data_IF_323014741075
#
_entry.id   IF_323014741075
#
_cell.length_a   1.000
_cell.length_b   1.000
_cell.length_c   1.000
_cell.angle_alpha   90.00
_cell.angle_beta   90.00
_cell.angle_gamma   90.00
#
_symmetry.space_group_name_H-M   'P 1'
#
loop_
_entity.id
_entity.type
_entity.pdbx_description
1 polymer ?
#
# COMPACT_ATOMS: atom_id res chain seq x y z
N UNK A 1 1.97 8.18 -8.66
CA UNK A 1 3.09 8.18 -9.93
C UNK A 1 2.10 6.73 -11.14
N UNK A 2 1.54 6.75 -11.16
CA UNK A 2 0.64 5.98 -12.05
C UNK A 2 1.35 4.04 -12.21
N UNK A 3 2.48 3.95 -11.36
CA UNK A 3 3.24 2.94 -11.62
C UNK A 3 2.72 1.80 -10.40
N UNK A 4 3.29 0.31 -10.24
CA UNK A 4 3.14 -0.41 -9.04
C UNK A 4 3.77 -0.11 -7.85
N UNK A 5 3.82 -0.13 -6.61
CA UNK A 5 4.66 0.29 -5.82
C UNK A 5 5.90 -0.47 -5.70
N UNK A 6 5.73 -1.91 -5.86
CA UNK A 6 7.03 -2.87 -6.45
C UNK A 6 7.80 -2.17 -7.22
N UNK A 7 7.35 -1.69 -8.47
CA UNK A 7 8.03 -1.14 -9.74
C UNK A 7 9.06 -0.11 -9.27
N UNK A 8 8.27 1.13 -8.12
CA UNK A 8 9.03 2.34 -7.74
C UNK A 8 9.90 1.46 -6.57
N UNK A 9 10.19 0.53 -6.29
CA UNK A 9 11.30 0.13 -5.19
C UNK A 9 10.45 0.40 -3.46
N UNK A 10 9.14 0.31 -3.75
CA UNK A 10 8.35 0.53 -2.22
C UNK A 10 7.61 -0.50 -2.16
N UNK A 11 8.08 -1.95 -1.40
CA UNK A 11 7.26 -2.88 -1.74
C UNK A 11 6.28 -3.01 -1.13
N UNK A 12 6.21 -1.96 0.15
CA UNK A 12 5.44 -1.66 1.94
C UNK A 12 5.84 -0.71 2.13
N UNK A 13 5.06 0.02 3.33
CA UNK A 13 5.17 0.91 4.10
C UNK A 13 6.81 0.41 5.12
N UNK A 14 6.93 -0.77 4.94
CA UNK A 14 8.05 -1.12 5.95
C UNK A 14 8.39 -1.89 5.24
N UNK A 15 10.02 -1.98 4.91
CA UNK A 15 11.04 -3.21 3.89
C UNK A 15 12.40 -3.39 4.75
N UNK A 16 13.18 -4.07 4.01
CA UNK A 16 14.07 -4.21 4.18
C UNK A 16 15.00 -3.93 3.11
N UNK A 17 16.29 -3.03 3.01
CA UNK A 17 16.81 -3.52 1.25
C UNK A 17 18.28 -3.94 1.78
N UNK A 18 18.97 -5.59 1.63
CA UNK A 18 19.56 -6.19 1.87
C UNK A 18 20.98 -5.59 0.95
N UNK A 19 20.99 -4.88 -0.02
CA UNK A 19 21.84 -4.22 -1.20
C UNK A 19 22.76 -3.13 -0.38
N UNK A 20 22.38 -2.28 0.42
CA UNK A 20 22.83 -1.15 1.17
C UNK A 20 23.72 -1.84 2.57
N UNK A 21 24.80 -1.65 2.90
CA UNK A 21 25.10 -1.68 4.31
C UNK A 21 25.12 -0.55 4.47
N UNK A 22 24.73 -0.51 5.91
CA UNK A 22 24.81 0.94 7.36
C UNK A 22 25.94 0.42 7.76
N UNK A 23 26.71 1.24 8.21
CA UNK A 23 27.18 0.56 9.52
C UNK A 23 27.24 -0.31 10.64
N UNK A 24 28.00 -1.47 10.89
CA UNK A 24 27.71 -2.49 11.65
C UNK A 24 26.32 -3.65 11.40
N UNK A 25 25.60 -3.33 9.90
CA UNK A 25 24.23 -3.99 9.56
C UNK A 25 24.63 -4.69 8.51
N UNK A 26 23.72 -5.45 8.12
CA UNK A 26 23.30 -5.97 7.11
C UNK A 26 21.99 -5.31 6.38
N UNK A 27 22.11 -4.86 5.52
CA UNK A 27 21.06 -4.36 5.18
C UNK A 27 20.68 -2.65 5.72
N UNK A 28 19.47 -2.51 5.40
CA UNK A 28 18.93 -0.98 5.32
C UNK A 28 17.08 -1.04 5.79
N UNK A 29 16.44 -1.10 6.72
CA UNK A 29 15.50 -1.01 7.04
C UNK A 29 14.32 0.30 6.74
N UNK A 30 13.48 0.23 6.29
CA UNK A 30 12.59 1.74 6.28
C UNK A 30 11.09 1.67 7.45
N UNK A 31 10.75 2.73 7.58
CA UNK A 31 9.29 2.75 7.84
C UNK A 31 8.92 3.67 7.63
N UNK A 32 7.79 3.87 6.93
CA UNK A 32 7.43 5.37 6.47
C UNK A 32 6.09 5.40 7.38
N UNK A 33 5.95 4.86 8.48
CA UNK A 33 5.24 4.80 9.55
C UNK A 33 5.96 6.22 10.40
N UNK A 34 6.04 7.25 10.53
CA UNK A 34 6.70 8.12 11.66
C UNK A 34 7.66 9.12 10.80
N UNK A 35 8.96 9.25 11.20
CA UNK A 35 10.01 10.01 10.79
C UNK A 35 10.21 9.71 9.76
N UNK A 36 10.33 8.55 9.53
CA UNK A 36 11.13 7.68 8.29
C UNK A 36 10.30 8.74 6.72
N UNK A 37 9.35 8.63 7.18
CA UNK A 37 7.99 9.25 6.08
C UNK A 37 8.71 10.44 5.18
N UNK A 38 9.70 11.35 5.61
CA UNK A 38 10.62 11.73 4.95
C UNK A 38 11.56 11.57 3.91
N UNK A 39 11.51 10.25 4.21
CA UNK A 39 12.74 9.76 3.18
C UNK A 39 12.29 8.90 1.66
N UNK A 40 10.81 8.60 1.61
CA UNK A 40 10.18 8.67 0.59
C UNK A 40 10.65 8.98 -1.08
N UNK A 41 10.85 10.38 -0.93
CA UNK A 41 11.21 10.93 -2.11
C UNK A 41 12.29 10.21 -2.54
N UNK A 42 13.03 10.06 -1.60
CA UNK A 42 14.61 9.70 -1.88
C UNK A 42 15.06 8.18 -2.02
N UNK A 43 13.93 7.26 -1.45
CA UNK A 43 14.10 6.30 -1.46
C UNK A 43 13.05 5.46 -3.02
N UNK A 44 12.22 6.27 -3.56
CA UNK A 44 11.23 5.81 -4.65
C UNK A 44 12.19 6.00 -6.07
N UNK A 45 11.91 5.33 -7.35
CA UNK A 45 12.92 5.59 -8.28
C UNK A 45 12.70 6.85 -8.66
N UNK A 46 14.05 7.44 -9.07
CA UNK A 46 14.35 8.62 -9.53
C UNK A 46 13.90 8.82 -11.06
N UNK A 47 13.88 7.69 -11.61
CA UNK A 47 13.50 7.79 -13.57
C UNK A 47 12.11 7.83 -13.27
N UNK A 48 11.11 7.63 -12.62
CA UNK A 48 9.36 7.89 -12.30
C UNK A 48 9.28 8.92 -12.11
N UNK A 49 8.52 9.63 -13.08
CA UNK A 49 8.56 11.04 -12.30
C UNK A 49 6.70 11.18 -11.02
N UNK A 50 6.48 11.72 -10.90
CA UNK A 50 5.40 11.85 -9.89
C UNK A 50 4.68 12.92 -10.99
N UNK A 51 3.23 13.16 -10.17
CA UNK A 51 2.37 13.82 -10.98
C UNK A 51 2.71 15.43 -10.30
N UNK A 52 3.23 15.63 -9.32
CA UNK A 52 3.43 16.80 -8.98
C UNK A 52 4.38 17.73 -9.96
N UNK A 53 5.42 16.75 -10.58
CA UNK A 53 6.54 16.90 -11.20
C UNK A 53 5.97 17.11 -12.58
N UNK A 54 4.71 16.71 -12.82
CA UNK A 54 4.45 17.49 -14.39
C UNK A 54 3.28 18.21 -14.54
N UNK A 55 2.48 18.42 -13.47
CA UNK A 55 1.37 19.08 -13.61
C UNK A 55 1.29 20.33 -12.53
N UNK A 56 2.04 21.12 -13.05
CA UNK A 56 2.56 22.32 -12.36
C UNK A 56 1.90 23.58 -12.86
N UNK A 57 1.43 24.55 -11.59
CA UNK A 57 1.24 24.07 -10.13
C UNK A 57 1.15 23.29 -9.54
N UNK A 58 1.12 22.72 -8.43
CA UNK A 58 -0.04 21.78 -8.10
C UNK A 58 0.37 21.86 -6.92
N UNK A 59 -0.76 21.35 -6.03
CA UNK A 59 -0.58 20.97 -4.09
C UNK A 59 -1.08 19.98 -3.75
N UNK A 60 -0.04 19.61 -2.18
CA UNK A 60 -0.26 18.58 -1.83
C UNK A 60 -0.69 18.74 -0.38
N UNK A 61 -1.99 17.71 -0.02
CA UNK A 61 -1.96 17.49 1.85
C UNK A 61 -1.91 16.86 2.12
N UNK A 62 -1.34 16.11 2.97
CA UNK A 62 -0.92 14.72 4.12
C UNK A 62 -0.32 13.75 2.75
N UNK A 63 0.60 14.32 1.63
CA UNK A 63 1.07 13.71 0.74
C UNK A 63 2.10 12.98 1.18
N UNK A 64 2.30 11.14 1.22
CA UNK A 64 3.57 10.59 1.36
C UNK A 64 4.77 11.29 0.38
N UNK A 65 3.98 11.26 -0.32
CA UNK A 65 5.18 11.46 -1.86
C UNK A 65 4.84 13.38 -1.95
N UNK A 66 5.93 13.89 -2.20
CA UNK A 66 6.65 15.16 -2.36
C UNK A 66 7.23 15.66 -3.18
N UNK A 67 8.18 14.82 -4.07
CA UNK A 67 8.82 15.41 -5.28
C UNK A 67 7.85 16.05 -5.80
N UNK A 68 8.59 16.95 -6.54
CA UNK A 68 8.22 18.40 -7.09
C UNK A 68 7.14 19.35 -6.45
N UNK A 69 6.50 19.06 -5.03
CA UNK A 69 5.68 20.18 -5.21
C UNK A 69 7.20 21.11 -3.94
N UNK A 70 6.86 22.49 -4.32
CA UNK A 70 7.45 23.11 -3.30
C UNK A 70 6.97 23.46 -1.73
N UNK A 71 7.90 23.78 -1.33
CA UNK A 71 7.66 23.90 0.23
C UNK A 71 6.53 24.27 0.80
N UNK A 72 6.14 25.48 0.36
CA UNK A 72 4.50 26.46 0.73
C UNK A 72 3.23 25.57 0.13
N UNK A 73 3.77 24.64 -1.13
CA UNK A 73 2.20 24.14 -1.52
C UNK A 73 2.10 22.65 -1.18
N UNK A 74 2.66 22.17 0.30
CA UNK A 74 2.70 21.48 0.87
C UNK A 74 1.85 21.80 2.17
N UNK A 75 0.55 21.30 2.48
CA UNK A 75 -0.12 21.14 3.60
C UNK A 75 0.01 20.31 5.00
N UNK A 76 -0.07 20.44 5.44
CA UNK A 76 0.06 19.37 6.82
C UNK A 76 1.35 19.12 7.16
N UNK A 77 2.85 20.34 6.24
CA UNK A 77 4.25 19.74 6.69
C UNK A 77 4.91 20.63 7.58
N UNK A 78 4.27 21.86 8.49
CA UNK A 78 5.09 22.45 9.46
C UNK A 78 5.14 21.44 10.72
N UNK A 79 6.10 22.13 11.61
CA UNK A 79 7.00 21.51 12.69
C UNK A 79 5.51 21.19 13.44
N UNK A 80 4.82 22.09 13.92
CA UNK A 80 4.04 22.31 14.91
C UNK A 80 2.72 21.29 14.34
N UNK A 81 2.25 21.14 13.55
CA UNK A 81 1.33 20.31 12.45
C UNK A 81 1.77 18.91 12.90
N UNK A 82 3.04 18.12 12.42
CA UNK A 82 3.49 16.76 12.73
C UNK A 82 3.73 16.85 14.13
N UNK A 83 4.44 17.80 14.99
CA UNK A 83 4.47 17.57 16.03
C UNK A 83 2.99 17.03 16.72
N UNK A 84 2.04 18.04 16.68
CA UNK A 84 0.00 17.39 17.03
C UNK A 84 -0.04 16.05 16.43
N UNK A 85 0.13 15.88 14.94
CA UNK A 85 0.04 14.71 14.95
C UNK A 85 0.25 13.28 15.90
N UNK A 86 1.71 13.32 15.93
CA UNK A 86 2.63 12.63 16.59
C UNK A 86 2.09 12.25 18.18
N UNK A 87 1.86 13.66 18.45
CA UNK A 87 1.32 13.36 20.19
C UNK A 87 -0.65 12.93 19.90
N UNK A 88 -0.84 12.92 18.63
CA UNK A 88 -2.77 12.71 18.36
C UNK A 88 -2.29 10.99 18.41
N UNK A 89 -1.34 10.51 17.18
CA UNK A 89 -0.89 9.12 17.38
C UNK A 89 -0.42 8.48 18.44
N UNK A 90 0.74 8.95 18.87
CA UNK A 90 0.90 8.20 20.46
C UNK A 90 -0.07 7.72 21.44
N UNK A 91 -0.86 9.50 21.79
CA UNK A 91 -1.72 8.97 22.45
C UNK A 91 -3.06 7.73 22.21
N UNK A 92 -3.07 7.71 21.02
CA UNK A 92 -4.29 6.80 20.45
C UNK A 92 -5.78 7.81 20.54
N UNK A 93 -5.51 8.90 20.28
CA UNK A 93 -6.23 10.04 19.87
C UNK A 93 -6.87 9.80 18.98
N UNK A 94 -7.98 8.89 18.66
CA UNK A 94 -8.90 8.90 17.37
C UNK A 94 -9.79 9.75 17.02
N UNK A 95 -10.29 10.74 17.81
CA UNK A 95 -10.81 11.84 17.39
C UNK A 95 -10.31 13.22 17.19
N UNK A 96 -8.98 13.34 17.79
CA UNK A 96 -8.05 14.12 17.22
C UNK A 96 -7.29 14.00 15.78
N UNK A 97 -7.73 12.58 14.70
CA UNK A 97 -7.60 12.23 13.36
C UNK A 97 -8.51 13.41 12.55
N UNK A 98 -9.77 13.51 13.22
CA UNK A 98 -10.83 13.52 13.10
C UNK A 98 -10.61 15.50 12.83
N UNK A 99 -10.46 16.25 13.63
CA UNK A 99 -9.64 17.00 14.03
C UNK A 99 -8.45 17.55 13.10
N UNK A 100 -8.00 16.94 13.01
CA UNK A 100 -6.96 17.09 11.76
C UNK A 100 -6.92 17.32 10.19
N UNK A 101 -8.45 16.09 9.84
CA UNK A 101 -8.70 16.42 8.70
C UNK A 101 -9.42 16.95 8.22
N UNK A 102 -10.39 17.64 9.49
CA UNK A 102 -11.23 18.96 9.29
C UNK A 102 -10.21 20.40 8.66
N UNK A 103 -9.37 20.34 9.89
CA UNK A 103 -8.53 21.39 9.69
C UNK A 103 -7.65 21.41 7.95
N UNK A 104 -7.52 19.77 7.67
CA UNK A 104 -6.78 20.27 6.65
C UNK A 104 -7.66 20.24 5.24
N UNK A 105 -9.44 19.86 5.08
CA UNK A 105 -10.53 19.83 4.45
C UNK A 105 -10.53 21.52 4.44
N UNK A 106 -10.40 22.31 5.33
CA UNK A 106 -10.60 23.99 5.33
C UNK A 106 -9.52 24.75 4.83
N UNK A 107 -8.74 23.77 5.15
CA UNK A 107 -6.86 24.46 4.39
C UNK A 107 -6.97 24.54 2.74
N UNK A 108 -7.31 23.34 2.47
CA UNK A 108 -7.65 22.53 1.21
C UNK A 108 -8.21 23.64 0.11
N UNK A 109 -9.50 23.51 0.93
CA UNK A 109 -11.01 24.78 0.11
C UNK A 109 -10.51 26.21 0.14
N UNK A 110 -9.43 26.88 1.09
CA UNK A 110 -9.23 28.04 1.39
C UNK A 110 -8.03 28.36 0.08
N UNK A 111 -7.28 27.18 -0.01
CA UNK A 111 -5.98 27.44 -1.43
C UNK A 111 -6.74 27.45 -2.05
N UNK A 112 -7.41 26.21 -2.79
CA UNK A 112 -8.58 25.95 -3.95
C UNK A 112 -9.06 27.39 -4.26
N UNK A 113 -9.33 28.37 -3.63
CA UNK A 113 -10.30 29.40 -3.81
C UNK A 113 -9.05 30.48 -4.24
N UNK A 114 -8.28 30.81 -3.48
CA UNK A 114 -6.90 31.94 -3.42
C UNK A 114 -6.14 31.68 -4.66
N UNK A 115 -6.02 30.44 -5.15
CA UNK A 115 -4.41 30.21 -5.72
C UNK A 115 -5.20 29.10 -7.21
N UNK A 116 -4.55 29.25 -8.20
CA UNK A 116 -4.90 28.56 -9.70
C UNK A 116 -3.98 27.84 -9.49
N UNK A 117 -4.15 26.47 -8.75
CA UNK A 117 -3.72 24.71 -8.96
C UNK A 117 -3.54 24.13 -10.27
N UNK A 118 -3.75 23.45 -10.72
CA UNK A 118 -3.43 22.83 -11.90
C UNK A 118 -4.11 21.42 -11.73
N UNK A 119 -3.22 21.05 -10.18
CA UNK A 119 -3.73 19.96 -9.59
C UNK A 119 -3.66 19.86 -8.12
N UNK A 120 -4.29 18.86 -7.24
CA UNK A 120 -4.32 18.89 -5.74
C UNK A 120 -4.36 17.30 -5.52
N UNK A 121 -3.60 17.08 -4.73
CA UNK A 121 -3.81 15.72 -3.64
C UNK A 121 -4.04 15.89 -2.17
N UNK A 122 -5.62 15.67 -2.20
CA UNK A 122 -5.66 15.42 -0.61
C UNK A 122 -5.57 14.01 0.18
N UNK A 123 -5.18 13.55 1.46
CA UNK A 123 -4.88 12.69 1.89
C UNK A 123 -5.94 13.01 3.34
N UNK A 124 -6.93 12.64 2.96
CA UNK A 124 -7.53 12.63 5.06
C UNK A 124 -7.41 11.24 5.12
N UNK A 125 -7.20 10.86 6.74
CA UNK A 125 -6.65 9.84 7.45
C UNK A 125 -7.41 9.23 8.87
N UNK A 126 -8.73 10.18 8.45
CA UNK A 126 -9.27 9.89 10.08
C UNK A 126 -10.47 8.60 9.47
N UNK A 127 -10.89 8.07 8.49
CA UNK A 127 -11.48 7.19 7.84
C UNK A 127 -10.58 5.36 8.41
N UNK A 128 -9.34 5.77 7.78
CA UNK A 128 -8.64 4.59 7.96
C UNK A 128 -8.71 4.54 9.76
N UNK A 129 -8.25 6.16 10.49
CA UNK A 129 -7.54 5.50 11.75
C UNK A 129 -8.66 5.25 12.89
N UNK A 130 -9.93 5.62 12.53
CA UNK A 130 -11.24 5.33 12.95
C UNK A 130 -11.50 4.27 12.82
N UNK A 131 -11.46 3.08 11.69
CA UNK A 131 -11.80 2.65 11.40
C UNK A 131 -11.26 1.13 12.00
N UNK A 132 -9.75 1.29 11.77
CA UNK A 132 -8.73 0.56 12.64
C UNK A 132 -9.10 0.26 14.64
N UNK A 133 -9.54 1.81 15.29
CA UNK A 133 -9.66 1.69 16.43
C UNK A 133 -11.11 1.56 16.92
N UNK A 134 -12.42 1.22 15.97
CA UNK A 134 -13.76 0.96 16.24
C UNK A 134 -14.45 0.06 15.42
N UNK A 135 -13.68 -0.18 14.25
CA UNK A 135 -14.12 -1.34 13.29
C UNK A 135 -15.37 -0.43 12.30
N UNK A 136 -14.60 -0.84 11.29
CA UNK A 136 -15.42 -0.10 9.59
C UNK A 136 -16.51 0.55 9.65
N UNK A 137 -17.60 -0.03 10.22
CA UNK A 137 -19.13 -0.08 10.51
C UNK A 137 -19.56 1.00 11.86
N UNK A 138 -18.30 1.18 12.43
CA UNK A 138 -18.62 2.30 13.73
C UNK A 138 -19.19 3.69 13.14
N UNK A 139 -20.11 4.46 14.08
CA UNK A 139 -20.75 5.93 13.66
C UNK A 139 -18.87 6.93 13.82
N UNK A 140 -18.23 7.02 14.18
CA UNK A 140 -17.37 7.38 14.34
C UNK A 140 -16.97 7.22 12.71
N UNK A 141 -16.76 6.29 12.52
CA UNK A 141 -15.97 6.26 10.77
C UNK A 141 -17.16 7.13 10.12
N UNK A 142 -18.43 6.98 10.25
CA UNK A 142 -19.37 7.84 9.04
C UNK A 142 -19.26 9.62 9.77
N UNK A 143 -18.80 9.68 10.63
CA UNK A 143 -18.43 11.59 11.14
C UNK A 143 -16.94 11.19 10.66
N UNK A 144 -16.16 10.71 10.44
CA UNK A 144 -14.75 10.66 9.46
C UNK A 144 -15.23 10.87 7.94
N UNK A 145 -16.12 10.28 7.55
CA UNK A 145 -16.88 10.36 5.52
C UNK A 145 -17.54 12.14 5.99
N UNK A 146 -18.26 11.94 6.84
CA UNK A 146 -18.99 13.57 6.64
C UNK A 146 -17.95 14.54 6.39
N UNK A 147 -16.75 14.42 7.50
CA UNK A 147 -15.66 15.63 7.25
C UNK A 147 -15.16 15.53 5.40
N UNK A 148 -15.13 14.44 4.89
CA UNK A 148 -14.65 14.32 3.45
C UNK A 148 -15.85 14.68 2.49
N UNK A 149 -16.73 15.18 2.96
CA UNK A 149 -18.37 15.25 1.99
C UNK A 149 -18.43 16.70 2.23
N UNK A 150 -18.12 17.25 3.62
CA UNK A 150 -18.21 18.37 3.65
C UNK A 150 -17.01 19.35 3.31
N UNK A 151 -15.92 18.65 3.09
CA UNK A 151 -14.86 19.21 2.02
C UNK A 151 -15.22 19.47 0.62
N UNK A 152 -15.58 18.45 0.21
CA UNK A 152 -15.80 17.91 -1.00
C UNK A 152 -17.12 19.46 -1.23
N UNK A 153 -18.32 18.90 -0.83
CA UNK A 153 -19.07 20.07 -0.45
C UNK A 153 -18.52 21.83 -0.56
N UNK A 154 -17.74 22.09 0.39
CA UNK A 154 -17.34 23.15 0.28
C UNK A 154 -16.26 23.26 -1.16
N UNK A 155 -15.53 22.36 -1.48
CA UNK A 155 -14.73 22.76 -3.00
C UNK A 155 -15.78 23.07 -4.10
N UNK A 156 -16.68 21.82 -4.09
CA UNK A 156 -18.16 22.09 -5.49
C UNK A 156 -18.46 23.53 -5.24
N UNK A 157 -19.07 23.90 -4.00
CA UNK A 157 -19.83 25.49 -3.71
C UNK A 157 -18.81 26.24 -4.56
N UNK A 158 -17.53 26.60 -4.10
CA UNK A 158 -16.71 27.31 -4.48
C UNK A 158 -16.42 27.92 -5.77
N UNK A 159 -16.33 26.68 -6.26
CA UNK A 159 -15.61 26.33 -8.24
C UNK A 159 -16.93 26.59 -8.65
N UNK A 160 -18.43 26.08 -8.31
CA UNK A 160 -19.56 26.56 -8.54
C UNK A 160 -19.49 27.89 -8.80
N UNK A 161 -19.63 28.62 -7.76
CA UNK A 161 -19.81 30.20 -7.58
C UNK A 161 -18.78 31.12 -8.47
N UNK A 162 -17.59 30.87 -9.14
CA UNK A 162 -16.56 31.03 -9.77
C UNK A 162 -16.57 30.59 -11.17
N UNK A 163 -17.48 29.97 -11.29
CA UNK A 163 -17.62 29.52 -12.93
C UNK A 163 -16.63 28.43 -12.96
N UNK A 164 -16.01 27.88 -12.24
CA UNK A 164 -14.96 26.25 -12.69
C UNK A 164 -15.22 25.31 -12.63
N UNK A 165 -16.54 25.02 -11.93
CA UNK A 165 -16.94 23.47 -11.43
C UNK A 165 -16.87 23.11 -13.08
N UNK A 166 -17.33 23.39 -14.12
CA UNK A 166 -17.62 22.65 -15.43
C UNK A 166 -15.99 22.20 -16.24
N UNK A 167 -15.32 22.89 -15.99
CA UNK A 167 -13.95 22.43 -16.02
C UNK A 167 -13.05 21.56 -14.92
N UNK A 168 -13.95 21.71 -13.80
CA UNK A 168 -12.93 20.88 -13.02
C UNK A 168 -13.40 19.43 -13.01
N UNK A 169 -12.25 18.88 -12.35
CA UNK A 169 -12.22 17.33 -12.45
C UNK A 169 -12.06 17.30 -10.78
N UNK A 170 -12.63 16.93 -10.51
CA UNK A 170 -12.90 16.01 -8.70
C UNK A 170 -12.81 14.69 -8.60
N UNK A 171 -11.89 14.02 -7.53
CA UNK A 171 -12.38 12.85 -7.99
C UNK A 171 -12.40 12.48 -6.21
N UNK A 172 -12.73 11.43 -5.68
CA UNK A 172 -12.59 11.00 -4.25
C UNK A 172 -12.78 9.71 -4.38
N UNK A 173 -11.66 8.60 -3.99
CA UNK A 173 -11.33 7.60 -3.53
C UNK A 173 -10.75 7.17 -2.83
N UNK A 174 -10.29 5.90 -2.19
CA UNK A 174 -9.65 5.41 -1.39
C UNK A 174 -8.12 4.71 -1.86
N UNK A 175 -7.41 4.14 -1.25
CA UNK A 175 -5.90 3.49 -1.07
C UNK A 175 -6.33 1.96 -0.82
N UNK A 176 -7.57 1.87 -0.32
CA UNK A 176 -7.66 0.39 0.65
C UNK A 176 -9.00 0.58 1.30
N UNK A 177 -9.77 -0.81 1.31
CA UNK A 177 -10.09 -1.17 1.98
C UNK A 177 -10.63 -1.57 3.39
N UNK A 178 -11.00 -2.15 4.34
CA UNK A 178 -10.89 -2.74 5.44
C UNK A 178 -12.15 -4.21 5.68
N UNK A 179 -11.69 -4.88 6.56
CA UNK A 179 -12.17 -5.85 7.24
C UNK A 179 -12.22 -6.11 8.89
N UNK A 180 -13.25 -6.70 9.31
CA UNK A 180 -12.93 -6.85 10.65
C UNK A 180 -11.61 -7.96 11.18
N UNK A 181 -10.93 -7.86 12.43
CA UNK A 181 -10.25 -8.44 13.05
C UNK A 181 -10.38 -8.32 14.41
N UNK A 182 -10.57 -9.76 14.65
CA UNK A 182 -10.45 -10.42 15.87
C UNK A 182 -9.13 -10.68 16.93
N UNK A 183 -8.56 -11.34 15.57
CA UNK A 183 -7.10 -12.25 16.37
C UNK A 183 -5.85 -11.35 16.20
N UNK A 184 -5.44 -11.51 16.58
CA UNK A 184 -3.56 -11.28 16.07
C UNK A 184 -2.43 -11.86 16.43
N UNK A 185 -1.60 -11.47 15.40
CA UNK A 185 -0.28 -12.38 15.32
C UNK A 185 1.01 -11.46 15.57
N UNK A 186 1.68 -11.84 16.50
CA UNK A 186 2.88 -11.01 16.66
C UNK A 186 3.88 -11.75 15.87
N UNK A 187 4.16 -11.69 14.48
CA UNK A 187 5.34 -12.44 13.62
C UNK A 187 6.40 -12.24 14.24
N UNK A 188 6.87 -11.46 14.91
CA UNK A 188 8.46 -11.16 15.15
C UNK A 188 8.37 -11.77 16.50
N UNK A 189 7.68 -11.48 17.76
CA UNK A 189 7.52 -12.60 18.71
C UNK A 189 7.08 -13.76 18.34
N UNK A 190 6.35 -14.69 17.29
CA UNK A 190 6.53 -15.78 17.25
C UNK A 190 7.57 -16.61 17.14
N UNK A 191 8.45 -15.59 16.22
CA UNK A 191 9.88 -16.17 15.55
C UNK A 191 11.55 -15.91 16.61
N UNK A 192 10.57 -15.20 17.48
CA UNK A 192 11.88 -15.16 18.58
C UNK A 192 11.63 -16.31 19.75
N UNK A 193 10.22 -17.10 20.08
CA UNK A 193 10.02 -17.71 20.66
C UNK A 193 10.25 -19.28 19.56
N UNK A 194 10.35 -19.30 18.43
CA UNK A 194 10.82 -20.57 17.47
C UNK A 194 12.83 -20.23 17.75
N UNK A 195 13.16 -19.34 18.42
CA UNK A 195 14.68 -19.36 18.76
C UNK A 195 15.16 -18.34 17.45
N UNK A 196 14.53 -17.74 16.37
CA UNK A 196 15.66 -17.05 15.85
C UNK A 196 15.43 -15.67 16.14
N UNK A 197 16.71 -14.99 15.53
CA UNK A 197 17.13 -13.85 16.14
C UNK A 197 16.56 -12.65 14.91
N UNK A 198 15.25 -12.22 15.49
CA UNK A 198 14.27 -11.12 14.70
C UNK A 198 14.57 -9.93 14.95
N UNK A 199 14.97 -9.52 13.30
CA UNK A 199 14.83 -8.23 13.13
C UNK A 199 13.49 -7.31 13.29
N UNK A 200 12.85 -6.48 13.97
CA UNK A 200 11.56 -6.02 13.54
C UNK A 200 11.71 -4.58 14.00
N UNK A 201 11.03 -3.60 13.18
CA UNK A 201 10.02 -2.37 13.95
C UNK A 201 9.56 -2.49 14.92
N UNK A 202 10.36 -1.35 15.75
CA UNK A 202 10.32 -0.32 15.71
C UNK A 202 12.21 -0.55 15.98
N UNK A 203 12.63 -1.86 16.50
CA UNK A 203 13.68 -1.71 16.87
C UNK A 203 15.08 -2.64 15.43
N UNK A 204 15.04 -2.17 14.49
CA UNK A 204 15.27 -1.96 13.61
C UNK A 204 17.11 -1.92 13.24
N UNK A 205 17.71 -2.42 14.55
CA UNK A 205 19.20 -2.06 14.82
C UNK A 205 19.87 -3.39 15.48
N UNK A 206 19.28 -4.73 14.67
CA UNK A 206 20.05 -5.99 15.18
C UNK A 206 21.13 -6.44 14.17
N UNK A 207 22.42 -6.30 14.49
CA UNK A 207 23.49 -6.48 13.52
C UNK A 207 23.89 -7.66 13.57
N UNK A 208 22.47 -9.00 14.00
CA UNK A 208 22.96 -10.23 14.13
C UNK A 208 21.51 -11.02 13.93
N UNK A 209 20.64 -10.32 13.31
CA UNK A 209 19.23 -11.11 13.33
C UNK A 209 19.97 -12.07 11.67
N UNK A 210 18.51 -13.04 12.15
CA UNK A 210 18.86 -13.79 11.19
C UNK A 210 17.16 -13.58 10.37
N UNK A 211 16.42 -13.14 10.55
CA UNK A 211 15.24 -12.67 9.89
C UNK A 211 14.92 -11.36 10.05
N UNK A 212 14.75 -10.54 9.00
CA UNK A 212 13.76 -9.38 9.03
C UNK A 212 12.33 -9.79 9.16
N UNK A 213 11.20 -8.93 9.85
CA UNK A 213 9.92 -8.91 9.45
C UNK A 213 9.68 -7.35 9.73
N UNK A 214 8.93 -7.11 8.52
CA UNK A 214 8.39 -6.08 7.73
C UNK A 214 6.97 -5.96 7.46
N UNK A 215 6.38 -5.44 8.66
CA UNK A 215 4.81 -5.62 7.99
C UNK A 215 4.58 -4.37 8.32
N UNK A 216 3.13 -4.51 7.00
CA UNK A 216 2.72 -3.43 6.06
C UNK A 216 0.77 -3.22 6.22
N UNK A 217 0.33 -2.50 6.13
CA UNK A 217 -0.65 -2.47 6.29
C UNK A 217 -1.85 -3.60 7.22
N UNK A 218 -0.69 -3.98 8.25
CA UNK A 218 -1.53 -4.89 9.55
C UNK A 218 -1.54 -6.03 9.05
N UNK A 219 -2.22 -6.34 7.47
CA UNK A 219 -2.20 -7.70 6.98
C UNK A 219 -1.59 -8.63 6.12
N UNK A 220 -0.20 -7.88 5.84
CA UNK A 220 0.33 -8.37 5.19
C UNK A 220 1.79 -7.98 5.52
N UNK A 221 2.97 -9.23 5.40
CA UNK A 221 4.51 -9.14 6.31
C UNK A 221 5.36 -9.88 5.03
N UNK A 222 6.11 -9.08 4.71
CA UNK A 222 7.54 -9.69 4.40
C UNK A 222 8.55 -9.99 5.19
N UNK A 223 8.75 -11.30 4.86
CA UNK A 223 10.00 -11.80 5.76
C UNK A 223 12.03 -11.93 4.99
N UNK A 224 12.55 -11.44 5.58
CA UNK A 224 14.04 -11.65 4.80
C UNK A 224 14.93 -12.52 6.01
N UNK A 225 15.22 -13.36 5.06
CA UNK A 225 16.02 -14.60 5.62
C UNK A 225 17.31 -14.43 4.75
N UNK A 226 18.42 -15.20 5.42
CA UNK A 226 20.10 -15.12 4.60
C UNK A 226 19.99 -13.45 5.13
N UNK A 227 19.38 -12.92 5.61
CA UNK A 227 20.03 -11.16 5.53
C UNK A 227 20.75 -10.63 5.27
N UNK A 228 22.27 -11.42 5.62
CA UNK A 228 23.91 -11.06 5.30
C UNK A 228 24.20 -11.06 4.20
N UNK A 229 23.75 -11.66 3.07
CA UNK A 229 23.81 -11.71 1.49
C UNK A 229 23.03 -10.52 0.81
N UNK A 230 23.99 -9.73 -0.01
CA UNK A 230 23.78 -8.66 -0.52
C UNK A 230 22.41 -8.56 -1.42
N UNK A 231 22.82 -9.64 -2.39
CA UNK A 231 22.03 -10.24 -3.30
C UNK A 231 20.68 -10.64 -3.14
N UNK A 232 19.41 -10.62 -3.51
CA UNK A 232 18.41 -11.12 -3.29
C UNK A 232 18.22 -13.15 -3.72
N UNK A 233 18.41 -14.15 -1.97
CA UNK A 233 17.99 -15.38 -2.93
C UNK A 233 16.63 -15.33 -3.70
N UNK A 234 16.56 -16.52 -3.97
CA UNK A 234 15.56 -16.95 -4.60
C UNK A 234 15.60 -18.54 -4.34
N UNK A 235 13.91 -18.78 -3.98
CA UNK A 235 13.25 -20.08 -3.66
C UNK A 235 13.64 -21.21 -5.18
N UNK A 236 14.04 -21.99 -4.98
CA UNK A 236 14.13 -22.93 -4.13
C UNK A 236 15.72 -23.21 -3.23
N UNK A 237 16.60 -21.94 -3.89
CA UNK A 237 17.57 -22.34 -3.20
C UNK A 237 17.73 -22.30 -1.93
N UNK A 238 16.59 -21.05 -1.04
CA UNK A 238 16.64 -21.32 0.25
C UNK A 238 16.05 -22.23 0.61
N UNK A 239 15.67 -23.40 0.09
CA UNK A 239 14.14 -24.05 0.84
C UNK A 239 15.05 -25.51 1.69
N UNK A 240 16.32 -25.30 1.32
CA UNK A 240 16.92 -26.36 2.15
C UNK A 240 17.29 -26.05 3.57
N UNK A 241 17.51 -24.71 3.93
CA UNK A 241 17.80 -24.17 5.02
C UNK A 241 16.40 -23.79 5.58
N UNK A 242 15.31 -23.29 4.93
CA UNK A 242 14.10 -22.60 5.28
C UNK A 242 12.89 -23.37 5.56
N UNK A 243 12.89 -24.43 4.98
CA UNK A 243 11.85 -25.14 4.77
C UNK A 243 11.04 -25.65 5.93
N UNK A 244 11.69 -25.71 7.12
CA UNK A 244 10.86 -25.78 8.70
C UNK A 244 10.25 -24.68 8.60
N UNK A 245 10.82 -23.14 8.83
CA UNK A 245 10.02 -21.91 8.84
C UNK A 245 8.98 -21.75 8.11
N UNK A 246 8.98 -22.20 6.93
CA UNK A 246 7.54 -21.72 6.08
C UNK A 246 6.90 -22.79 6.14
N UNK A 247 6.56 -23.73 6.38
CA UNK A 247 5.98 -25.30 6.88
C UNK A 247 5.16 -24.73 8.24
N UNK A 248 6.25 -24.43 9.26
CA UNK A 248 5.59 -23.64 10.85
C UNK A 248 4.84 -22.43 10.27
N UNK A 249 5.32 -21.49 9.47
CA UNK A 249 4.29 -20.17 9.17
C UNK A 249 2.90 -20.86 8.40
N UNK A 250 3.18 -21.58 6.86
CA UNK A 250 1.95 -22.03 6.65
C UNK A 250 0.94 -23.11 7.56
N UNK A 251 1.48 -23.53 9.01
CA UNK A 251 0.60 -23.96 9.96
C UNK A 251 -0.42 -23.05 10.41
N UNK A 252 0.15 -21.69 10.52
CA UNK A 252 -0.64 -20.69 11.06
C UNK A 252 -1.92 -20.39 10.69
N UNK A 253 -3.20 -20.02 11.70
CA UNK A 253 -4.02 -20.08 10.85
C UNK A 253 -4.09 -18.48 10.64
N UNK A 254 -3.28 -17.46 11.29
CA UNK A 254 -2.91 -16.30 10.33
C UNK A 254 -2.64 -16.29 9.36
N UNK A 255 -1.93 -17.12 8.59
CA UNK A 255 -1.51 -17.15 7.31
C UNK A 255 -2.58 -17.96 6.00
N UNK A 256 -2.84 -16.95 5.54
CA UNK A 256 -3.77 -17.33 4.56
C UNK A 256 -3.28 -17.35 3.47
N UNK A 257 -3.03 -16.74 2.36
CA UNK A 257 -1.65 -17.06 1.65
C UNK A 257 -0.08 -16.85 1.99
N UNK A 258 0.60 -17.72 0.89
CA UNK A 258 2.14 -17.25 1.83
C UNK A 258 2.56 -17.64 -0.07
N UNK A 259 3.52 -16.62 -0.53
CA UNK A 259 3.96 -16.24 -1.61
C UNK A 259 5.23 -16.27 -1.31
N UNK A 260 5.98 -17.27 -2.48
CA UNK A 260 7.18 -17.52 -2.28
C UNK A 260 8.48 -17.20 -3.55
N UNK A 261 8.88 -16.10 -3.57
CA UNK A 261 9.50 -15.84 -5.38
C UNK A 261 10.83 -16.72 -5.76
N UNK A 262 10.33 -17.66 -7.23
CA UNK A 262 11.11 -18.48 -7.44
C UNK A 262 12.18 -17.78 -8.25
N UNK A 263 11.71 -16.92 -8.91
CA UNK A 263 12.63 -16.22 -9.94
C UNK A 263 12.22 -14.28 -10.34
N UNK A 264 13.13 -13.47 -10.65
CA UNK A 264 12.29 -12.17 -11.11
C UNK A 264 11.26 -12.11 -11.81
N UNK A 265 10.54 -13.27 -12.38
CA UNK A 265 9.64 -13.64 -13.17
C UNK A 265 8.66 -14.85 -12.87
N UNK A 266 8.94 -15.26 -11.40
CA UNK A 266 8.03 -16.46 -10.96
C UNK A 266 8.30 -16.10 -8.98
N UNK A 267 6.96 -16.84 -9.08
CA UNK A 267 7.05 -17.47 -7.81
C UNK A 267 6.02 -18.97 -7.46
N UNK A 268 6.07 -18.93 -6.27
CA UNK A 268 5.08 -20.18 -5.76
C UNK A 268 3.77 -19.21 -4.55
N UNK A 269 2.60 -19.60 -4.65
CA UNK A 269 1.87 -19.02 -3.86
C UNK A 269 1.14 -20.65 -3.17
N UNK A 270 1.44 -20.29 -1.87
CA UNK A 270 0.93 -21.87 -1.13
C UNK A 270 -0.13 -21.47 -0.12
N UNK A 271 -0.97 -22.43 0.32
CA UNK A 271 -1.97 -22.70 1.13
C UNK A 271 -2.02 -23.55 2.10
N UNK A 272 -2.50 -23.28 3.46
CA UNK A 272 -2.60 -24.50 4.00
C UNK A 272 -3.32 -25.67 3.51
N UNK A 273 -4.40 -25.03 3.36
CA UNK A 273 -5.58 -26.43 2.99
C UNK A 273 -5.84 -25.98 1.50
N UNK A 274 -5.65 -25.11 0.73
CA UNK A 274 -6.48 -25.16 -1.15
C UNK A 274 -4.96 -25.22 -1.69
N UNK A 275 -3.60 -25.80 -1.12
CA UNK A 275 -2.48 -26.26 -2.04
C UNK A 275 -1.40 -25.04 -2.57
N UNK A 276 -0.69 -25.62 -3.64
CA UNK A 276 -0.11 -24.92 -4.18
C UNK A 276 -0.04 -24.63 -5.66
N UNK A 277 0.55 -23.18 -5.78
CA UNK A 277 0.49 -22.99 -7.31
C UNK A 277 1.53 -22.30 -7.83
N UNK A 278 1.51 -22.34 -9.33
CA UNK A 278 3.14 -21.49 -9.88
C UNK A 278 2.50 -20.64 -10.30
N UNK A 279 3.12 -19.25 -10.47
CA UNK A 279 2.75 -18.12 -10.86
C UNK A 279 4.31 -17.44 -12.30
N UNK A 280 3.56 -17.75 -12.98
CA UNK A 280 5.21 -16.62 -14.14
C UNK A 280 4.53 -15.30 -14.91
N UNK A 281 5.33 -14.90 -14.84
CA UNK A 281 5.42 -12.94 -15.96
C UNK A 281 6.35 -13.24 -16.70
N UNK A 282 5.93 -12.47 -17.95
CA UNK A 282 6.84 -11.76 -19.00
C UNK A 282 5.98 -10.72 -19.28
N UNK A 283 6.80 -9.54 -19.67
CA UNK A 283 6.52 -8.01 -19.87
C UNK A 283 4.58 -7.97 -19.96
N UNK A 284 4.26 -8.26 -18.59
CA UNK A 284 2.85 -8.20 -18.82
C UNK A 284 1.95 -9.39 -19.26
N UNK A 285 2.58 -10.48 -18.90
CA UNK A 285 1.77 -11.61 -19.27
C UNK A 285 1.72 -12.61 -18.49
N UNK A 286 1.12 -13.19 -17.77
CA UNK A 286 0.28 -13.87 -16.73
C UNK A 286 0.74 -15.16 -17.31
N UNK A 287 0.99 -16.14 -16.42
CA UNK A 287 0.17 -17.82 -15.77
C UNK A 287 0.17 -18.14 -14.88
N UNK A 288 -0.92 -18.52 -14.20
CA UNK A 288 -1.02 -18.72 -12.99
C UNK A 288 -1.46 -20.81 -13.30
N UNK A 289 -0.50 -21.65 -12.55
CA UNK A 289 -0.22 -23.32 -12.60
C UNK A 289 -0.65 -24.24 -11.70
N UNK A 290 -2.11 -23.88 -11.12
CA UNK A 290 -2.42 -24.88 -10.10
C UNK A 290 -1.72 -26.31 -10.02
N UNK A 291 -0.62 -26.91 -9.05
CA UNK A 291 0.15 -27.90 -8.93
C UNK A 291 -0.32 -29.07 -8.40
N UNK A 292 -1.19 -28.73 -6.84
CA UNK A 292 -1.72 -28.91 -5.50
C UNK A 292 -2.96 -28.32 -5.44
N UNK A 293 -4.43 -28.96 -5.51
CA UNK A 293 -5.33 -27.98 -4.98
C UNK A 293 -5.20 -26.41 -5.97
N UNK A 294 -5.98 -25.46 -5.37
CA UNK A 294 -6.12 -24.04 -6.50
C UNK A 294 -5.73 -23.23 -5.30
N UNK A 295 -4.97 -22.62 -4.72
CA UNK A 295 -4.56 -21.41 -3.92
C UNK A 295 -5.28 -20.38 -4.18
N UNK A 296 -5.98 -19.93 -5.46
CA UNK A 296 -6.68 -18.54 -5.77
C UNK A 296 -7.96 -18.64 -5.96
N UNK A 297 -8.59 -20.14 -6.14
CA UNK A 297 -9.97 -20.11 -6.72
C UNK A 297 -10.00 -19.73 -8.10
N UNK A 298 -9.21 -20.11 -8.92
CA UNK A 298 -9.42 -19.14 -10.23
C UNK A 298 -9.16 -20.44 -11.41
N UNK A 299 -8.82 -21.86 -11.16
CA UNK A 299 -8.43 -22.56 -11.99
C UNK A 299 -7.29 -21.91 -13.14
N UNK A 300 -6.56 -23.04 -13.84
CA UNK A 300 -5.69 -22.86 -14.89
C UNK A 300 -5.73 -21.65 -15.47
N UNK A 301 -4.70 -20.59 -15.50
CA UNK A 301 -5.15 -19.37 -16.47
C UNK A 301 -3.53 -19.50 -17.55
N UNK A 302 -3.78 -19.20 -18.71
CA UNK A 302 -2.35 -19.10 -19.31
C UNK A 302 -2.26 -17.78 -20.46
N UNK A 303 -1.01 -17.48 -20.22
CA UNK A 303 -0.90 -16.24 -21.48
C UNK A 303 -1.85 -15.25 -21.12
N UNK A 304 -2.57 -14.62 -20.08
CA UNK A 304 -3.08 -13.55 -19.95
C UNK A 304 -2.78 -12.39 -19.96
N UNK A 305 -2.90 -11.39 -21.01
CA UNK A 305 -2.37 -9.96 -20.83
C UNK A 305 -3.19 -9.36 -19.77
N UNK A 306 -2.63 -8.44 -19.14
CA UNK A 306 -2.83 -7.75 -18.25
C UNK A 306 -4.23 -7.23 -18.30
N UNK A 307 -5.06 -6.71 -19.17
CA UNK A 307 -6.93 -7.27 -19.09
C UNK A 307 -7.35 -8.24 -18.77
N UNK A 308 -6.84 -9.11 -19.39
CA UNK A 308 -7.73 -10.52 -19.21
C UNK A 308 -7.43 -11.52 -17.59
N UNK A 309 -5.96 -10.95 -17.57
CA UNK A 309 -5.68 -11.22 -16.35
C UNK A 309 -6.19 -10.37 -15.34
N UNK A 310 -6.81 -9.35 -15.16
CA UNK A 310 -8.11 -8.50 -14.23
C UNK A 310 -9.06 -9.38 -14.44
N UNK A 311 -9.96 -9.07 -15.49
CA UNK A 311 -10.53 -9.83 -15.72
C UNK A 311 -11.06 -11.17 -15.18
N UNK A 312 -10.23 -12.34 -15.22
CA UNK A 312 -10.02 -13.24 -15.07
C UNK A 312 -10.21 -13.69 -13.48
N UNK A 313 -9.75 -12.25 -12.20
CA UNK A 313 -9.77 -12.30 -11.38
C UNK A 313 -10.66 -11.57 -10.73
N UNK A 314 -11.11 -10.42 -10.97
CA UNK A 314 -11.99 -9.57 -10.44
C UNK A 314 -13.08 -9.67 -9.01
N UNK A 315 -13.63 -10.53 -9.99
CA UNK A 315 -15.00 -11.61 -9.05
C UNK A 315 -14.62 -12.13 -8.05
N UNK A 316 -13.02 -13.01 -8.43
CA UNK A 316 -12.85 -13.97 -7.41
C UNK A 316 -12.84 -13.21 -5.54
N UNK A 317 -12.20 -13.80 -4.65
CA UNK A 317 -12.07 -13.61 -3.02
C UNK A 317 -10.48 -12.94 -3.52
N UNK A 318 -9.53 -12.92 -4.60
CA UNK A 318 -8.47 -12.11 -4.44
C UNK A 318 -8.42 -11.35 -5.87
N UNK A 319 -9.32 -10.34 -5.66
CA UNK A 319 -9.62 -9.66 -6.66
C UNK A 319 -7.99 -9.40 -7.73
N UNK A 320 -7.71 -8.77 -8.98
CA UNK A 320 -6.43 -8.90 -9.51
C UNK A 320 -5.28 -9.52 -8.81
N UNK A 321 -5.23 -10.53 -8.75
CA UNK A 321 -4.36 -11.53 -7.70
C UNK A 321 -3.19 -11.51 -8.43
N UNK A 322 -3.47 -12.24 -9.87
CA UNK A 322 -2.30 -12.07 -10.76
C UNK A 322 -1.41 -11.08 -10.57
N UNK A 323 -1.90 -9.89 -11.34
CA UNK A 323 -1.13 -8.73 -11.08
C UNK A 323 -0.13 -8.17 -10.20
N UNK A 324 -1.43 -8.41 -9.24
CA UNK A 324 -0.62 -7.87 -7.87
C UNK A 324 0.31 -8.53 -6.84
N UNK A 325 0.05 -10.01 -7.19
CA UNK A 325 1.21 -10.47 -6.64
C UNK A 325 2.64 -10.78 -7.49
N UNK A 326 2.35 -10.80 -8.95
CA UNK A 326 3.61 -10.72 -9.63
C UNK A 326 4.37 -9.24 -9.59
N UNK A 327 3.61 -8.12 -9.52
CA UNK A 327 4.49 -6.87 -9.41
C UNK A 327 5.01 -6.84 -7.83
N UNK A 328 4.41 -7.58 -6.83
CA UNK A 328 5.31 -7.39 -5.17
C UNK A 328 6.30 -8.33 -5.74
N UNK A 329 6.12 -9.43 -6.13
CA UNK A 329 7.23 -10.84 -5.84
C UNK A 329 8.36 -10.59 -7.12
N UNK A 330 8.40 -9.60 -7.98
CA UNK A 330 9.29 -9.05 -8.99
C UNK A 330 10.17 -7.89 -8.20
N UNK A 331 9.76 -6.69 -7.27
CA UNK A 331 10.06 -6.26 -6.68
C UNK A 331 11.49 -6.61 -5.90
N UNK A 332 12.85 -5.90 -6.24
CA UNK A 332 14.13 -5.99 -5.76
C UNK A 332 13.60 -5.78 -4.38
N UNK A 333 12.80 -5.23 -3.42
CA UNK A 333 12.80 -5.18 -2.07
C UNK A 333 11.64 -5.72 -1.38
N UNK A 334 11.17 -6.66 -2.01
CA UNK A 334 10.19 -7.79 -1.40
C UNK A 334 10.47 -8.68 -0.66
N UNK A 335 10.08 -9.34 0.54
CA UNK A 335 10.48 -10.14 1.29
C UNK A 335 10.82 -11.83 0.21
N UNK A 336 11.38 -12.31 1.05
CA UNK A 336 11.88 -13.68 0.57
C UNK A 336 10.76 -14.55 0.77
N UNK A 337 10.02 -14.32 1.76
CA UNK A 337 8.57 -15.18 1.94
C UNK A 337 7.73 -13.87 2.07
N UNK A 338 6.48 -13.47 1.31
CA UNK A 338 5.62 -12.60 1.56
C UNK A 338 4.17 -13.48 1.94
N UNK A 339 3.48 -12.86 3.86
CA UNK A 339 1.91 -13.09 4.07
C UNK A 339 1.18 -12.29 3.50
N UNK A 340 0.21 -12.73 2.77
CA UNK A 340 -1.17 -12.58 3.62
C UNK A 340 -2.63 -13.35 4.23
N UNK A 341 -2.42 -12.37 5.41
CA UNK A 341 -3.14 -12.49 6.80
C UNK A 341 -3.93 -13.09 6.12
N UNK A 342 -4.81 -14.29 7.20
CA UNK A 342 -6.04 -14.87 6.86
C UNK A 342 -7.41 -13.91 7.35
N UNK A 343 -8.69 -13.84 6.69
CA UNK A 343 -9.75 -12.87 7.23
C UNK A 343 -9.77 -12.79 8.80
N UNK A 344 -10.29 -11.77 9.45
CA UNK A 344 -10.08 -12.03 10.96
C UNK A 344 -8.65 -11.79 11.50
N UNK A 345 -7.59 -11.88 10.88
CA UNK A 345 -6.52 -12.01 11.87
C UNK A 345 -5.42 -10.82 11.33
N UNK A 346 -4.86 -9.84 11.90
CA UNK A 346 -4.12 -9.35 11.40
C UNK A 346 -2.20 -9.83 12.06
N UNK A 347 -1.39 -9.01 11.49
CA UNK A 347 0.10 -9.14 11.93
C UNK A 347 0.76 -7.99 12.88
N UNK A 348 -0.31 -7.50 13.72
CA UNK A 348 0.02 -6.39 14.93
C UNK A 348 1.09 -6.92 16.07
N UNK A 349 1.81 -5.98 16.28
CA UNK A 349 2.96 -5.93 17.16
C UNK A 349 2.33 -5.66 18.31
N UNK A 350 3.14 -5.97 19.43
CA UNK A 350 2.42 -5.66 20.68
C UNK A 350 2.39 -3.96 21.21
N UNK A 351 3.26 -3.41 20.31
CA UNK A 351 3.61 -1.78 21.17
C UNK A 351 2.53 -0.85 20.08
N UNK A 352 1.88 -1.20 19.34
CA UNK A 352 0.96 -0.54 18.34
C UNK A 352 -0.17 0.05 19.29
N UNK A 353 -0.15 1.76 19.10
CA UNK A 353 -0.96 2.48 20.49
C UNK A 353 -2.35 2.42 19.87
N UNK A 354 -2.65 2.07 18.84
CA UNK A 354 -4.35 2.10 18.41
C UNK A 354 -4.92 0.83 18.49
N UNK A 355 -6.00 0.56 19.18
CA UNK A 355 -6.72 -1.17 19.30
C UNK A 355 -6.84 -1.30 17.67
N UNK A 356 -6.56 -2.53 16.86
CA UNK A 356 -6.93 -2.92 15.79
C UNK A 356 -8.10 -3.57 15.29
N UNK A 357 -9.33 -3.67 15.62
CA UNK A 357 -10.57 -4.40 15.34
C UNK A 357 -11.07 -4.11 13.64
N UNK A 358 -10.17 -3.74 13.27
CA UNK A 358 -10.75 -3.70 12.19
C UNK A 358 -9.11 -3.10 10.70
N UNK A 359 -8.48 -4.10 10.03
CA UNK A 359 -7.11 -3.71 9.54
C UNK A 359 -7.39 -4.01 8.03
N UNK A 360 -6.26 -3.81 7.75
CA UNK A 360 -6.22 -4.16 5.66
C UNK A 360 -4.62 -4.57 5.74
N UNK A 361 -4.42 -4.46 3.97
CA UNK A 361 -3.04 -4.73 3.57
C UNK A 361 -3.34 -6.55 2.75
N UNK A 362 -4.06 -7.12 3.32
CA UNK A 362 -4.25 -8.41 2.78
C UNK A 362 -4.87 -8.48 1.24
N UNK A 363 -4.83 -9.42 0.99
CA UNK A 363 -5.11 -9.85 -1.07
C UNK A 363 -6.59 -10.13 -0.80
N UNK A 364 -7.24 -10.05 0.16
CA UNK A 364 -8.54 -10.44 0.29
C UNK A 364 -9.36 -8.96 -0.07
N UNK A 365 -11.01 -9.26 -1.38
CA UNK A 365 -11.67 -8.62 -1.78
C UNK A 365 -12.46 -7.60 -1.17
N UNK A 366 -11.81 -7.68 -0.17
CA UNK A 366 -12.69 -6.24 1.20
C UNK A 366 -11.38 -5.43 1.23
N UNK A 367 -10.40 -5.69 1.09
CA UNK A 367 -8.96 -4.54 1.06
C UNK A 367 -8.72 -3.98 -0.36
N UNK A 368 -9.08 -4.89 -0.95
CA UNK A 368 -8.48 -4.50 -2.63
C UNK A 368 -9.23 -4.06 -3.26
N UNK A 369 -10.82 -4.09 -3.44
CA UNK A 369 -11.71 -3.44 -3.91
C UNK A 369 -12.20 -1.55 -2.94
N UNK A 370 -11.75 -0.75 -3.45
CA UNK A 370 -11.72 0.18 -3.46
C UNK A 370 -12.79 1.63 -3.91
N UNK A 371 -13.58 2.12 -3.53
CA UNK A 371 -14.92 3.62 -4.19
C UNK A 371 -13.54 4.41 -5.10
N UNK A 372 -13.86 4.90 -6.17
CA UNK A 372 -13.72 6.29 -6.52
C UNK A 372 -15.16 6.61 -7.54
N UNK A 373 -15.49 7.83 -6.76
CA UNK A 373 -16.17 8.59 -7.31
C UNK A 373 -15.66 9.77 -7.91
N UNK A 374 -16.56 10.07 -9.43
CA UNK A 374 -15.93 10.65 -10.54
C UNK A 374 -16.97 12.02 -10.43
N UNK A 375 -16.51 13.32 -10.62
CA UNK A 375 -17.83 13.79 -11.36
C UNK A 375 -17.91 13.94 -12.95
N UNK A 376 -17.18 13.73 -13.44
CA UNK A 376 -17.08 13.45 -15.21
C UNK A 376 -17.38 11.93 -15.12
N UNK A 377 -18.06 11.89 -16.31
CA UNK A 377 -17.84 10.73 -16.96
C UNK A 377 -16.80 9.80 -17.89
N UNK A 378 -16.55 9.09 -17.15
CA UNK A 378 -15.19 8.50 -17.68
C UNK A 378 -14.90 7.36 -19.23
N UNK A 379 -14.30 7.98 -19.87
CA UNK A 379 -14.49 6.95 -21.43
C UNK A 379 -14.00 5.77 -21.09
N UNK A 380 -13.78 4.86 -20.29
CA UNK A 380 -13.75 3.43 -20.40
C UNK A 380 -14.10 3.52 -18.37
N UNK A 381 -14.40 2.35 -18.10
CA UNK A 381 -14.59 2.03 -16.92
C UNK A 381 -12.47 2.20 -15.42
N UNK A 382 -12.72 2.38 -14.81
CA UNK A 382 -11.49 2.54 -13.79
C UNK A 382 -11.28 0.99 -13.46
N UNK A 383 -10.36 0.60 -13.20
CA UNK A 383 -9.85 -0.86 -13.19
C UNK A 383 -8.93 -0.51 -12.22
N UNK A 384 -7.94 0.16 -11.40
CA UNK A 384 -6.78 -0.10 -10.88
C UNK A 384 -6.26 1.42 -10.26
N UNK A 385 -6.11 1.41 -9.24
CA UNK A 385 -5.49 2.97 -8.64
C UNK A 385 -4.05 3.44 -9.48
N UNK A 386 -3.68 2.20 -10.04
CA UNK A 386 -2.51 3.21 -10.97
C UNK A 386 -2.45 3.92 -12.05
N UNK A 387 -4.35 3.36 -12.89
CA UNK A 387 -5.09 4.20 -13.86
C UNK A 387 -5.13 5.89 -13.30
N UNK A 388 -5.39 6.34 -12.09
CA UNK A 388 -5.43 7.43 -11.27
C UNK A 388 -4.85 8.63 -12.33
N UNK A 389 -3.21 8.14 -12.01
CA UNK A 389 -2.68 9.07 -12.61
C UNK A 389 -2.19 9.39 -13.76
N UNK A 390 -2.46 8.27 -15.23
CA UNK A 390 -2.34 8.59 -16.51
C UNK A 390 -3.67 9.27 -16.56
N UNK A 391 -4.74 8.88 -15.93
CA UNK A 391 -6.45 9.88 -16.77
C UNK A 391 -6.01 11.21 -15.65
N UNK A 392 -5.77 11.71 -14.67
CA UNK A 392 -5.11 12.87 -14.15
C UNK A 392 -4.52 13.57 -15.31
N UNK A 393 -3.36 12.92 -15.72
CA UNK A 393 -2.88 13.86 -16.62
C UNK A 393 -3.72 14.21 -18.07
N UNK A 394 -4.67 12.98 -18.24
CA UNK A 394 -5.46 13.14 -19.65
C UNK A 394 -6.42 14.22 -19.51
N UNK A 395 -6.84 14.69 -18.15
CA UNK A 395 -8.00 15.50 -17.83
C UNK A 395 -7.52 16.64 -17.92
N UNK A 396 -6.00 16.91 -17.61
CA UNK A 396 -5.61 18.30 -17.40
C UNK A 396 -4.67 18.47 -19.10
N UNK A 397 -5.08 17.70 -20.13
CA UNK A 397 -4.05 17.79 -21.57
C UNK A 397 -2.73 17.74 -21.54
N UNK A 398 -2.19 16.99 -20.43
CA UNK A 398 -0.99 16.79 -20.09
C UNK A 398 -0.70 14.88 -21.19
N UNK A 399 0.61 14.99 -21.48
CA UNK A 399 0.83 13.40 -21.90
C UNK A 399 1.06 12.84 -21.02
N UNK A 400 0.75 11.85 -20.74
CA UNK A 400 1.39 10.31 -19.76
C UNK A 400 2.66 10.04 -20.16
N UNK A 401 3.63 9.90 -19.48
CA UNK A 401 5.26 8.97 -19.68
C UNK A 401 4.54 7.46 -19.97
N UNK A 402 5.52 7.33 -21.04
CA UNK A 402 5.69 5.69 -21.50
C UNK A 402 5.45 4.87 -20.50
N UNK A 403 6.21 5.48 -19.33
CA UNK A 403 6.62 4.33 -18.37
C UNK A 403 6.18 3.62 -16.92
N UNK A 404 4.54 4.73 -17.14
CA UNK A 404 3.32 4.60 -16.54
C UNK A 404 2.53 3.03 -16.50
N UNK A 405 2.60 2.54 -15.09
CA UNK A 405 1.83 1.08 -15.72
C UNK A 405 0.58 0.91 -15.53
N UNK A 406 -0.11 2.30 -15.41
CA UNK A 406 -1.57 2.32 -15.39
C UNK A 406 -2.14 2.96 -17.34
N UNK A 407 -3.37 2.45 -17.17
CA UNK A 407 -3.93 3.39 -18.43
C UNK A 407 -4.89 4.15 -17.96
N UNK A 408 -5.10 5.41 -19.19
CA UNK A 408 -6.24 6.57 -18.58
C UNK A 408 -7.71 5.53 -19.04
N UNK A 409 -8.37 6.11 -18.14
CA UNK A 409 -9.98 6.33 -18.53
C UNK A 409 -10.77 7.43 -18.71
N UNK A 410 -9.86 8.27 -18.99
CA UNK A 410 -10.52 9.57 -19.47
C UNK A 410 -9.92 9.82 -21.30
#
# INVERSE_FOLDING_TARGET
>A
MGRYPGGVGLPGLRWHDRSRQVVRASGHSRSYVGSEMRFVDRDIDSASPTIFELAKPSMGALSVIARGLRWRDRIGRSPAFVARAAITHFRGNVRGWLAIDRQIGEEVARRLRTNRMKFAFVALTGIDKTSHAAGQNDPLVLDAMRIVDDTVAQIRSDAERDGRWEKMHLWVGSDHGHSSVSEHEDLAGLLKEWGYRTLAHPWAFNSSADIAVMVSGNAMAHLYVDIEQRSRPWWPALGERWDDLTKRLLARESVDLMVLPTSQSSCEIHTRDRGVAKLTWSESVYSYLPQSGDPLDIGEQLALDDGDAYDATIDSDYPDSLVQIANLAASPRSGDIILSAAREWDYRARYEPIPHVSSHGALHREHMLVPLLLNRVPARAPRRTVDVMPSALAALGIGAPKTLDGTSFF
#
